data_IF_021155790034
#
_entry.id   IF_021155790034
#
_cell.length_a   1.000
_cell.length_b   1.000
_cell.length_c   1.000
_cell.angle_alpha   90.00
_cell.angle_beta   90.00
_cell.angle_gamma   90.00
#
_symmetry.space_group_name_H-M   'P 1'
#
loop_
_entity.id
_entity.type
_entity.pdbx_description
1 polymer ?
#
# COMPACT_ATOMS: atom_id res chain seq x y z
N UNK A 1 8.68 -4.44 19.26
CA UNK A 1 9.02 -4.95 17.59
C UNK A 1 8.24 -4.25 16.16
N UNK A 2 9.74 -3.96 15.41
CA UNK A 2 9.33 -3.22 14.44
C UNK A 2 8.68 -4.21 13.51
N UNK A 3 7.45 -3.53 12.87
CA UNK A 3 6.03 -3.71 12.35
C UNK A 3 7.49 -3.64 10.65
N UNK A 4 6.81 -5.19 9.82
CA UNK A 4 6.98 -5.12 8.78
C UNK A 4 6.46 -3.95 8.07
N UNK A 5 6.97 -3.17 7.13
CA UNK A 5 6.64 -2.24 5.85
C UNK A 5 6.31 -3.01 4.61
N UNK A 6 5.34 -2.84 4.08
CA UNK A 6 5.07 -2.89 2.81
C UNK A 6 4.46 -2.11 2.24
N UNK A 7 4.92 -2.24 0.73
CA UNK A 7 4.92 -0.80 -0.12
C UNK A 7 4.04 -1.33 -1.23
N UNK A 8 3.03 -0.53 -1.80
CA UNK A 8 2.06 -0.91 -2.73
C UNK A 8 2.49 0.00 -3.93
N UNK A 9 3.22 -0.38 -5.28
CA UNK A 9 3.34 0.85 -6.08
C UNK A 9 1.99 0.19 -7.75
N UNK A 10 1.82 1.21 -7.81
CA UNK A 10 0.79 1.27 -8.96
C UNK A 10 1.39 2.38 -10.00
N UNK A 11 1.07 2.25 -11.32
CA UNK A 11 1.11 3.76 -12.55
C UNK A 11 -0.07 4.45 -11.68
N UNK A 12 -0.22 5.99 -11.46
CA UNK A 12 -0.97 6.89 -11.01
C UNK A 12 -1.71 6.01 -9.90
N UNK A 13 -1.02 5.68 -8.60
CA UNK A 13 -2.10 5.58 -6.98
C UNK A 13 -3.51 4.68 -7.46
N UNK A 14 -3.50 3.99 -8.71
CA UNK A 14 -4.62 3.72 -9.24
C UNK A 14 -5.41 2.69 -8.35
N UNK A 15 -6.67 2.31 -8.35
CA UNK A 15 -7.67 1.67 -7.87
C UNK A 15 -6.87 0.07 -7.16
N UNK A 16 -6.14 -0.05 -7.63
CA UNK A 16 -4.94 -1.47 -7.38
C UNK A 16 -4.37 -1.20 -5.81
N UNK A 17 -3.99 -0.55 -5.47
CA UNK A 17 -2.39 -0.40 -4.93
C UNK A 17 -3.84 -0.24 -3.73
N UNK A 18 -4.87 0.78 -3.59
CA UNK A 18 -5.64 1.22 -2.57
C UNK A 18 -6.29 0.14 -1.92
N UNK A 19 -6.70 -0.78 -3.29
CA UNK A 19 -7.35 -1.96 -2.73
C UNK A 19 -6.41 -2.80 -1.96
N UNK A 20 -5.36 -3.07 -2.67
CA UNK A 20 -4.31 -4.04 -2.12
C UNK A 20 -4.20 -3.24 -0.28
N UNK A 21 -4.49 -2.41 -0.21
CA UNK A 21 -3.72 -1.96 1.00
C UNK A 21 -5.08 -2.32 2.44
N UNK A 22 -6.34 -2.23 1.38
CA UNK A 22 -7.39 -2.92 2.13
C UNK A 22 -7.55 -3.93 2.77
N UNK A 23 -7.55 -4.47 1.31
CA UNK A 23 -7.20 -6.37 1.66
C UNK A 23 -6.53 -7.01 2.97
N UNK A 24 -5.21 -5.90 2.51
CA UNK A 24 -4.30 -6.39 3.73
C UNK A 24 -4.57 -5.95 5.02
N UNK A 25 -4.94 -5.05 5.19
CA UNK A 25 -5.36 -4.58 6.70
C UNK A 25 -6.76 -5.64 6.85
N UNK A 26 -7.81 -5.96 6.03
CA UNK A 26 -8.75 -6.90 6.22
C UNK A 26 -8.67 -8.02 7.07
N UNK A 27 -7.52 -8.81 6.61
CA UNK A 27 -6.77 -10.08 6.72
C UNK A 27 -5.73 -10.35 7.94
N UNK A 28 -5.34 -9.13 7.89
CA UNK A 28 -3.39 -9.15 8.15
C UNK A 28 -3.82 -8.13 10.31
N UNK A 29 -5.02 -6.76 9.90
CA UNK A 29 -4.64 -6.01 10.82
C UNK A 29 -3.88 -5.24 10.66
N UNK A 30 -3.69 -4.87 12.29
CA UNK A 30 -2.57 -3.56 12.02
C UNK A 30 -0.75 -4.31 12.04
N UNK A 31 -0.70 -5.23 11.50
CA UNK A 31 0.48 -6.02 12.05
C UNK A 31 1.39 -5.59 11.11
N UNK A 32 1.22 -4.88 10.20
CA UNK A 32 2.21 -4.06 8.90
C UNK A 32 2.30 -2.68 8.77
N UNK A 33 2.99 -2.22 8.63
CA UNK A 33 2.85 -0.65 8.24
C UNK A 33 2.59 -0.53 6.64
N UNK A 34 1.84 0.45 6.30
CA UNK A 34 1.68 0.54 5.11
C UNK A 34 1.39 1.53 4.65
N UNK A 35 2.52 1.42 2.98
CA UNK A 35 3.10 2.82 2.10
C UNK A 35 2.42 2.71 0.42
N UNK A 36 0.98 3.69 0.74
CA UNK A 36 0.87 3.48 -0.31
C UNK A 36 0.97 4.82 -1.13
N UNK A 37 1.79 5.26 -1.78
CA UNK A 37 2.39 6.44 -2.24
C UNK A 37 1.72 6.67 -3.59
N UNK A 38 1.56 7.86 -4.20
CA UNK A 38 1.51 8.70 -5.43
C UNK A 38 2.83 8.67 -6.13
N UNK A 39 3.51 7.88 -7.14
CA UNK A 39 4.23 7.70 -8.30
C UNK A 39 3.42 8.97 -9.33
N UNK A 40 3.79 10.26 -9.04
CA UNK A 40 3.90 11.41 -10.18
C UNK A 40 5.04 11.03 -10.74
N UNK A 41 4.55 10.45 -12.01
CA UNK A 41 5.54 9.95 -13.04
C UNK A 41 5.39 11.75 -13.73
N UNK A 42 5.94 12.54 -13.20
CA UNK A 42 6.20 13.60 -13.81
C UNK A 42 6.71 12.92 -15.32
N UNK A 43 6.15 12.97 -16.36
CA UNK A 43 6.27 13.00 -17.79
C UNK A 43 7.03 14.87 -18.31
#
# INVERSE_FOLDING_TARGET
MKKKMVLFLCTHNSARSQMAEGLLRALYGDRYGLIVPELRLQE
#
